data_IF_871436528705
#
_entry.id   IF_871436528705
#
_cell.length_a   1.000
_cell.length_b   1.000
_cell.length_c   1.000
_cell.angle_alpha   90.00
_cell.angle_beta   90.00
_cell.angle_gamma   90.00
#
_symmetry.space_group_name_H-M   'P 1'
#
loop_
_entity.id
_entity.type
_entity.pdbx_description
1 polymer ?
#
# COMPACT_ATOMS: atom_id res chain seq x y z
N UNK A 1 -30.91 -90.03 -17.53
CA UNK A 1 -29.79 -89.65 -17.05
C UNK A 1 -30.20 -88.44 -16.38
N UNK A 2 -29.55 -88.32 -14.94
CA UNK A 2 -30.06 -87.56 -14.17
C UNK A 2 -29.01 -86.57 -14.24
N UNK A 3 -29.38 -84.86 -14.51
CA UNK A 3 -28.43 -83.55 -14.12
C UNK A 3 -29.29 -82.95 -13.17
N UNK A 4 -28.50 -82.47 -11.62
CA UNK A 4 -28.49 -82.35 -10.80
C UNK A 4 -29.31 -80.67 -10.72
N UNK A 5 -29.82 -80.28 -9.27
CA UNK A 5 -29.64 -78.90 -9.13
C UNK A 5 -28.69 -78.76 -8.82
N UNK A 6 -28.25 -77.36 -8.98
CA UNK A 6 -27.12 -76.48 -7.97
C UNK A 6 -27.11 -75.10 -8.05
N UNK A 7 -27.91 -74.50 -6.87
CA UNK A 7 -27.78 -73.39 -6.41
C UNK A 7 -26.87 -72.63 -6.55
N UNK A 8 -26.88 -71.92 -6.87
CA UNK A 8 -25.83 -70.58 -6.92
C UNK A 8 -26.20 -69.70 -6.31
N UNK A 9 -25.60 -68.82 -5.32
CA UNK A 9 -25.79 -67.82 -4.45
C UNK A 9 -25.49 -66.57 -4.76
N UNK A 10 -26.47 -65.46 -5.30
CA UNK A 10 -26.56 -64.43 -5.55
C UNK A 10 -25.39 -63.68 -4.45
N UNK A 11 -24.03 -63.43 -4.72
CA UNK A 11 -23.01 -62.91 -4.16
C UNK A 11 -23.82 -61.13 -4.11
N UNK A 12 -24.26 -60.31 -3.17
CA UNK A 12 -24.38 -58.87 -3.59
C UNK A 12 -22.65 -58.14 -3.83
N UNK A 13 -22.66 -57.73 -4.78
CA UNK A 13 -21.40 -56.84 -5.47
C UNK A 13 -21.61 -55.63 -4.88
N UNK A 14 -20.92 -55.11 -3.74
CA UNK A 14 -20.76 -53.87 -3.22
C UNK A 14 -21.07 -52.90 -4.44
N UNK A 15 -21.74 -51.73 -4.65
CA UNK A 15 -21.94 -50.53 -5.32
C UNK A 15 -20.04 -49.76 -4.55
N UNK A 16 -19.52 -49.97 -5.67
CA UNK A 16 -18.27 -48.88 -5.30
C UNK A 16 -18.44 -47.79 -6.35
N UNK A 17 -19.04 -46.94 -5.35
CA UNK A 17 -19.17 -45.55 -5.81
C UNK A 17 -17.20 -44.78 -6.03
N UNK A 18 -17.41 -44.80 -7.20
CA UNK A 18 -15.88 -44.46 -7.47
C UNK A 18 -16.34 -42.83 -7.67
N UNK A 19 -15.98 -42.26 -6.25
CA UNK A 19 -16.17 -40.84 -6.38
C UNK A 19 -15.53 -40.26 -6.99
N UNK A 20 -16.20 -39.08 -7.87
CA UNK A 20 -15.28 -38.46 -9.03
C UNK A 20 -14.70 -37.28 -8.52
N UNK A 21 -13.51 -36.95 -8.60
CA UNK A 21 -12.52 -36.40 -8.05
C UNK A 21 -13.41 -35.07 -8.40
N UNK A 22 -13.66 -34.49 -7.09
CA UNK A 22 -14.26 -33.26 -7.16
C UNK A 22 -12.70 -32.18 -7.40
N UNK A 23 -13.13 -31.47 -8.46
CA UNK A 23 -12.10 -30.83 -8.89
C UNK A 23 -12.12 -29.38 -7.80
N UNK A 24 -11.57 -29.50 -6.78
CA UNK A 24 -11.65 -28.39 -5.58
C UNK A 24 -11.77 -27.36 -6.40
N UNK A 25 -12.94 -26.04 -6.38
CA UNK A 25 -12.96 -24.98 -6.76
C UNK A 25 -11.77 -24.36 -6.26
N UNK A 26 -11.13 -23.96 -6.92
CA UNK A 26 -9.41 -23.13 -6.93
C UNK A 26 -10.31 -22.13 -7.02
N UNK A 27 -10.59 -21.43 -5.83
CA UNK A 27 -11.33 -19.76 -5.63
C UNK A 27 -10.06 -19.23 -5.73
N UNK A 28 -9.80 -18.76 -7.12
CA UNK A 28 -8.92 -17.63 -7.35
C UNK A 28 -9.23 -16.35 -7.07
N UNK A 29 -8.56 -15.84 -5.24
CA UNK A 29 -8.67 -14.68 -5.02
C UNK A 29 -8.34 -13.34 -5.87
N UNK A 30 -9.31 -12.80 -6.28
CA UNK A 30 -9.10 -11.53 -7.58
C UNK A 30 -8.01 -10.84 -7.20
N UNK A 31 -7.89 -10.16 -5.83
CA UNK A 31 -6.85 -9.60 -5.23
C UNK A 31 -6.54 -10.06 -4.04
N UNK A 32 -4.85 -9.50 -3.97
CA UNK A 32 -4.13 -10.35 -2.14
C UNK A 32 -4.82 -8.86 -1.15
N UNK A 33 -3.97 -9.06 -0.26
CA UNK A 33 -4.23 -8.27 0.86
C UNK A 33 -2.94 -6.92 1.19
N UNK A 34 -3.09 -5.61 0.60
CA UNK A 34 -1.65 -5.03 0.56
C UNK A 34 -1.38 -4.57 1.78
N UNK A 35 -1.45 -4.91 2.94
CA UNK A 35 -1.07 -5.21 4.34
C UNK A 35 0.04 -5.45 4.26
N UNK A 36 -0.57 -7.36 3.84
CA UNK A 36 0.43 -8.34 3.97
C UNK A 36 1.36 -8.07 2.98
N UNK A 37 1.20 -7.78 2.12
CA UNK A 37 1.98 -7.47 0.95
C UNK A 37 3.11 -6.20 1.58
N UNK A 38 2.78 -5.75 1.78
CA UNK A 38 3.61 -4.34 2.52
C UNK A 38 4.51 -5.52 3.93
N UNK A 39 4.29 -6.05 4.25
CA UNK A 39 4.97 -7.64 5.25
C UNK A 39 6.03 -7.93 4.64
N UNK A 40 5.56 -8.70 3.49
CA UNK A 40 6.23 -9.53 2.54
C UNK A 40 7.29 -8.85 1.65
N UNK A 41 7.43 -7.50 1.54
CA UNK A 41 7.99 -6.96 1.15
C UNK A 41 8.87 -6.07 2.44
N UNK A 42 9.16 -6.00 3.42
CA UNK A 42 9.79 -5.66 4.29
C UNK A 42 10.63 -7.33 4.66
N UNK A 43 9.78 -8.23 5.19
CA UNK A 43 10.96 -9.54 5.35
C UNK A 43 11.54 -10.06 4.45
N UNK A 44 11.08 -10.27 3.14
CA UNK A 44 12.02 -10.29 2.13
C UNK A 44 13.12 -9.54 1.29
N UNK A 45 13.16 -8.41 2.32
CA UNK A 45 14.64 -7.96 1.83
C UNK A 45 14.51 -6.76 0.96
N UNK A 46 12.81 -6.67 -0.17
CA UNK A 46 12.59 -5.91 -0.87
C UNK A 46 13.75 -4.49 -0.79
N UNK A 47 13.15 -4.34 0.45
CA UNK A 47 13.25 -2.38 0.57
C UNK A 47 15.51 -2.20 1.17
N UNK A 48 15.81 -3.80 1.02
CA UNK A 48 17.31 -3.40 1.46
C UNK A 48 17.82 -3.09 -0.44
N UNK A 49 17.52 -2.77 -0.97
CA UNK A 49 17.86 -2.94 -2.37
C UNK A 49 16.85 -1.36 -3.43
N UNK A 50 15.40 -1.54 -3.09
CA UNK A 50 14.32 -1.09 -3.51
C UNK A 50 14.01 0.30 -2.93
N UNK A 51 13.43 1.52 -2.91
CA UNK A 51 12.95 2.19 -2.30
C UNK A 51 11.46 2.12 -2.65
N UNK A 52 11.06 3.04 -1.86
CA UNK A 52 9.88 3.71 -2.08
C UNK A 52 9.06 4.84 -1.71
N UNK A 53 8.86 5.72 -2.98
CA UNK A 53 9.32 7.15 -1.82
C UNK A 53 10.87 8.04 -1.21
N UNK A 54 11.78 7.49 -1.98
CA UNK A 54 13.29 7.51 -1.51
C UNK A 54 13.47 7.20 -0.04
N UNK A 55 12.44 6.23 0.42
CA UNK A 55 12.88 5.77 1.20
C UNK A 55 13.07 4.20 1.53
N UNK A 56 14.28 3.45 2.02
CA UNK A 56 14.94 2.10 1.81
C UNK A 56 16.23 2.04 0.85
N UNK A 57 16.37 1.76 -0.05
CA UNK A 57 17.84 0.93 -0.06
C UNK A 57 17.27 1.87 -1.86
N UNK A 58 18.96 2.42 -2.30
CA UNK A 58 19.12 2.74 -3.87
C UNK A 58 19.67 2.26 -4.36
N UNK A 59 20.20 1.25 -4.40
CA UNK A 59 20.98 0.16 -5.54
C UNK A 59 19.86 -0.03 -6.82
N UNK A 60 18.51 -0.27 -6.20
CA UNK A 60 17.60 -1.13 -7.50
C UNK A 60 16.78 0.43 -7.66
N UNK A 61 15.68 0.46 -8.72
CA UNK A 61 14.68 1.41 -8.78
C UNK A 61 13.71 1.86 -7.79
N UNK A 62 13.35 3.10 -7.63
CA UNK A 62 12.15 3.30 -6.34
C UNK A 62 11.05 2.70 -6.92
N UNK A 63 10.30 1.89 -6.42
CA UNK A 63 8.99 1.30 -6.63
C UNK A 63 7.88 2.45 -6.40
N UNK A 64 8.29 3.13 -5.83
CA UNK A 64 7.35 4.31 -5.77
C UNK A 64 6.93 5.38 -6.64
N UNK A 65 7.99 5.19 -8.03
CA UNK A 65 8.23 6.53 -8.80
C UNK A 65 7.95 6.19 -10.12
N UNK A 66 7.59 6.93 -11.34
CA UNK A 66 7.68 6.61 -12.55
C UNK A 66 8.34 5.86 -12.94
N UNK A 67 8.94 4.99 -13.82
CA UNK A 67 7.71 4.59 -14.77
C UNK A 67 7.39 3.05 -14.17
N UNK A 68 8.33 2.98 -12.71
CA UNK A 68 7.88 1.78 -12.05
C UNK A 68 6.32 1.84 -11.38
N UNK A 69 5.91 2.71 -10.58
CA UNK A 69 4.37 3.15 -10.33
C UNK A 69 3.76 3.06 -10.97
N UNK A 70 3.96 2.68 -12.56
CA UNK A 70 2.80 2.75 -13.53
C UNK A 70 2.05 1.82 -14.22
N UNK A 71 3.01 0.74 -13.74
CA UNK A 71 3.02 -0.62 -14.85
C UNK A 71 1.23 -1.21 -13.86
N UNK A 72 1.15 -1.89 -15.06
CA UNK A 72 -0.93 -2.61 -14.23
C UNK A 72 -0.16 -4.05 -13.92
N UNK A 73 -0.54 -5.04 -13.15
CA UNK A 73 -0.58 -5.97 -12.12
C UNK A 73 0.28 -7.40 -13.21
N UNK A 74 -0.17 -7.00 -14.74
CA UNK A 74 0.54 -7.94 -15.56
C UNK A 74 1.72 -7.28 -16.10
N UNK A 75 1.79 -6.22 -16.16
CA UNK A 75 3.22 -5.33 -16.87
C UNK A 75 4.38 -5.81 -15.15
N UNK A 76 3.59 -5.48 -14.33
CA UNK A 76 4.55 -5.94 -13.14
C UNK A 76 5.28 -7.32 -12.98
N UNK A 77 4.38 -7.98 -13.70
CA UNK A 77 4.82 -9.16 -12.92
C UNK A 77 5.58 -9.61 -14.08
N UNK A 78 5.43 -9.01 -15.66
CA UNK A 78 6.50 -9.62 -16.59
C UNK A 78 7.78 -8.85 -16.52
N UNK A 79 7.97 -7.65 -15.55
CA UNK A 79 9.19 -6.80 -15.24
C UNK A 79 9.89 -7.46 -14.03
N UNK A 80 8.97 -8.48 -13.22
CA UNK A 80 9.82 -9.24 -12.10
C UNK A 80 10.10 -10.56 -12.39
N UNK A 81 9.27 -11.53 -13.70
CA UNK A 81 9.96 -12.44 -13.95
C UNK A 81 11.29 -12.26 -15.03
N UNK A 82 11.37 -10.84 -15.96
CA UNK A 82 12.53 -10.90 -16.06
C UNK A 82 14.17 -10.61 -15.26
N UNK A 83 13.34 -9.51 -14.61
CA UNK A 83 14.27 -9.22 -13.68
C UNK A 83 14.66 -10.05 -12.75
N UNK A 84 14.11 -11.37 -12.14
CA UNK A 84 14.57 -11.96 -10.90
C UNK A 84 15.68 -12.85 -11.29
N UNK A 85 16.06 -13.02 -12.30
CA UNK A 85 17.63 -13.94 -12.16
C UNK A 85 18.85 -12.50 -11.70
N UNK A 86 18.56 -11.40 -11.89
CA UNK A 86 19.14 -10.24 -12.12
C UNK A 86 19.44 -10.09 -9.88
N UNK A 87 17.96 -10.02 -10.02
CA UNK A 87 17.86 -9.74 -8.25
C UNK A 87 18.54 -11.14 -7.68
N UNK A 88 18.61 -12.16 -8.18
CA UNK A 88 18.86 -13.30 -7.18
C UNK A 88 20.48 -13.27 -7.27
N UNK A 89 21.30 -13.07 -8.21
CA UNK A 89 22.85 -13.17 -8.10
C UNK A 89 22.88 -11.44 -7.60
N UNK A 90 22.50 -10.65 -7.61
CA UNK A 90 22.66 -9.47 -6.56
C UNK A 90 22.55 -10.28 -5.46
N UNK A 91 21.69 -10.47 -4.76
CA UNK A 91 21.23 -11.31 -3.26
C UNK A 91 22.76 -12.33 -3.43
N UNK A 92 22.78 -13.11 -3.82
CA UNK A 92 24.06 -13.80 -3.50
C UNK A 92 25.27 -13.20 -3.56
N UNK A 93 25.67 -12.35 -4.32
CA UNK A 93 27.05 -11.41 -4.14
C UNK A 93 26.63 -10.29 -3.21
N UNK A 94 25.85 -10.21 -2.71
CA UNK A 94 25.56 -9.65 -1.03
C UNK A 94 25.64 -11.13 0.54
N UNK A 95 25.55 -11.82 -0.03
CA UNK A 95 25.67 -12.94 0.77
C UNK A 95 23.59 -12.71 1.88
N UNK A 96 22.97 -12.66 1.23
CA UNK A 96 21.67 -12.33 1.46
C UNK A 96 20.97 -13.66 0.74
N UNK A 97 19.90 -14.33 2.01
CA UNK A 97 19.71 -15.75 1.75
C UNK A 97 18.70 -16.33 0.98
N UNK A 98 18.73 -17.24 -0.23
CA UNK A 98 17.32 -17.07 -1.10
C UNK A 98 16.24 -16.75 -0.06
N UNK A 99 15.34 -15.87 -0.61
CA UNK A 99 14.00 -15.92 0.23
C UNK A 99 12.44 -16.28 -0.60
N UNK A 100 12.33 -17.47 -1.05
CA UNK A 100 11.33 -18.05 -2.02
C UNK A 100 9.74 -17.35 -1.65
N UNK A 101 9.17 -16.92 -2.48
CA UNK A 101 7.72 -15.85 -2.74
C UNK A 101 7.20 -17.76 -2.66
N UNK A 102 5.98 -17.95 -1.60
CA UNK A 102 4.75 -18.67 -1.85
C UNK A 102 3.62 -17.77 -3.09
N UNK A 103 2.91 -18.39 -3.27
CA UNK A 103 2.11 -17.81 -4.21
C UNK A 103 0.81 -17.20 -4.08
N UNK A 104 0.37 -16.81 -2.45
CA UNK A 104 -0.28 -16.16 -1.85
C UNK A 104 0.45 -14.80 -1.35
N UNK A 105 1.63 -15.20 -0.91
CA UNK A 105 2.95 -13.78 -0.48
C UNK A 105 2.79 -12.88 -1.72
N UNK A 106 3.56 -13.84 -3.13
CA UNK A 106 2.92 -12.87 -4.45
C UNK A 106 1.89 -12.03 -5.05
N UNK A 107 0.80 -12.61 -4.62
CA UNK A 107 -0.64 -11.51 -4.74
C UNK A 107 -0.65 -10.86 -3.86
N UNK A 108 -0.52 -11.18 -2.92
CA UNK A 108 -0.35 -9.86 -1.41
C UNK A 108 0.83 -8.65 -1.98
N UNK A 109 1.59 -9.40 -2.45
CA UNK A 109 3.01 -8.10 -2.80
C UNK A 109 2.81 -7.59 -4.10
N UNK A 110 1.99 -8.17 -5.15
CA UNK A 110 1.51 -7.17 -6.39
C UNK A 110 0.90 -6.62 -5.82
N UNK A 111 -0.18 -7.00 -5.21
CA UNK A 111 -1.48 -6.16 -4.52
C UNK A 111 -0.75 -4.56 -4.07
N UNK A 112 0.33 -4.77 -3.00
CA UNK A 112 0.85 -3.54 -2.25
C UNK A 112 1.40 -2.82 -3.65
N UNK A 113 2.66 -3.36 -3.99
CA UNK A 113 2.71 -2.69 -5.18
C UNK A 113 2.16 -2.10 -6.27
N UNK A 114 0.77 -2.47 -6.49
CA UNK A 114 0.06 -2.13 -7.32
C UNK A 114 -0.79 -0.77 -6.76
N UNK A 115 -1.20 -1.43 -5.01
CA UNK A 115 -1.62 -0.14 -4.46
C UNK A 115 -0.52 1.68 -4.13
N UNK A 116 0.41 1.47 -4.56
CA UNK A 116 1.31 2.23 -5.16
C UNK A 116 1.32 3.32 -5.71
N UNK A 117 0.51 3.06 -6.91
CA UNK A 117 -0.68 3.89 -7.97
C UNK A 117 -1.03 5.17 -7.15
N UNK A 118 -1.73 4.77 -6.06
CA UNK A 118 -3.20 5.74 -5.49
C UNK A 118 -2.00 6.37 -4.46
N UNK A 119 -0.80 5.73 -4.44
CA UNK A 119 -0.17 6.52 -3.52
C UNK A 119 0.39 7.80 -3.33
N UNK A 120 -0.56 9.20 -4.13
CA UNK A 120 0.27 10.48 -3.97
C UNK A 120 1.55 10.61 -4.79
N UNK A 121 1.95 11.70 -4.95
CA UNK A 121 3.50 11.65 -5.88
C UNK A 121 4.48 12.33 -4.39
N UNK A 122 5.03 12.31 -4.07
CA UNK A 122 5.96 12.83 -3.12
C UNK A 122 5.95 14.32 -2.71
N UNK A 123 5.49 14.83 -2.19
CA UNK A 123 5.58 16.23 -1.64
C UNK A 123 6.37 16.87 -1.19
N UNK A 124 6.55 18.03 -1.69
CA UNK A 124 7.70 18.85 -0.66
C UNK A 124 7.38 19.61 0.19
N UNK A 125 8.44 19.50 1.49
CA UNK A 125 8.09 20.38 3.00
C UNK A 125 8.48 21.56 2.34
N UNK A 126 9.34 21.84 1.41
CA UNK A 126 9.26 23.21 1.38
C UNK A 126 8.11 24.60 0.92
N UNK A 127 7.84 23.39 -0.32
CA UNK A 127 6.72 24.39 -1.10
C UNK A 127 5.20 24.32 0.10
N UNK A 128 5.30 22.71 0.52
CA UNK A 128 4.31 22.84 2.04
C UNK A 128 4.16 24.13 2.91
N UNK A 129 5.27 24.44 3.54
CA UNK A 129 5.22 25.82 4.34
C UNK A 129 4.98 27.00 3.48
N UNK A 130 5.52 27.60 2.56
CA UNK A 130 5.06 28.31 1.75
C UNK A 130 3.53 28.46 1.28
N UNK A 131 3.05 27.44 1.03
CA UNK A 131 1.69 27.19 0.79
C UNK A 131 0.93 27.12 1.98
N UNK A 132 1.59 26.94 3.21
CA UNK A 132 0.50 26.94 4.35
C UNK A 132 0.57 27.96 5.07
N UNK A 133 1.77 29.06 4.29
CA UNK A 133 1.34 30.54 5.10
C UNK A 133 0.90 31.45 4.54
N UNK A 134 0.88 31.21 2.56
CA UNK A 134 0.66 31.68 1.35
C UNK A 134 -1.06 31.66 1.44
N UNK A 135 -1.54 30.44 1.50
CA UNK A 135 -2.91 29.65 1.69
C UNK A 135 -4.03 30.18 3.53
N UNK A 136 -2.91 31.45 4.03
CA UNK A 136 -3.77 31.40 5.61
C UNK A 136 -4.01 30.70 6.43
N UNK A 137 -3.71 28.94 6.22
CA UNK A 137 -3.55 28.46 7.12
C UNK A 137 -2.73 28.58 8.27
N UNK A 138 -1.58 29.42 8.25
CA UNK A 138 -0.78 29.71 9.65
C UNK A 138 -1.78 30.93 10.44
N UNK A 139 -2.87 31.61 9.75
CA UNK A 139 -3.54 32.67 10.19
C UNK A 139 -3.97 31.77 11.91
N UNK A 140 -4.40 30.60 11.60
CA UNK A 140 -5.42 29.77 12.89
C UNK A 140 -4.92 28.74 13.52
N UNK A 141 -3.72 27.89 12.44
CA UNK A 141 -3.13 26.60 13.41
C UNK A 141 -1.66 27.22 13.14
N UNK A 142 -1.19 26.03 14.04
CA UNK A 142 0.15 25.47 14.26
C UNK A 142 0.60 24.25 14.33
N UNK A 143 1.62 24.07 13.49
CA UNK A 143 2.38 22.40 12.89
C UNK A 143 3.37 22.42 14.19
N UNK A 144 4.08 22.96 14.70
CA UNK A 144 4.89 22.67 15.79
C UNK A 144 4.28 23.48 17.32
N UNK A 145 4.85 22.85 18.46
CA UNK A 145 3.99 23.45 19.69
C UNK A 145 2.41 23.61 20.05
N UNK A 146 2.85 23.79 21.28
CA UNK A 146 1.48 23.38 21.45
C UNK A 146 0.36 24.85 22.35
N UNK A 147 0.94 26.23 21.68
CA UNK A 147 0.75 27.20 22.11
C UNK A 147 -1.14 27.49 21.69
N UNK A 148 -1.76 27.54 22.46
CA UNK A 148 -3.35 27.72 21.93
C UNK A 148 -3.26 29.07 20.65
N UNK A 149 -4.22 28.34 20.04
CA UNK A 149 -3.96 29.54 18.58
C UNK A 149 -5.73 29.54 18.54
N UNK A 150 -6.33 30.32 17.13
CA UNK A 150 -8.17 30.33 16.74
C UNK A 150 -8.15 28.60 16.49
N UNK A 151 -7.24 27.98 15.48
CA UNK A 151 -7.39 26.27 15.37
C UNK A 151 -6.69 25.41 16.27
N UNK A 152 -7.09 24.25 16.24
CA UNK A 152 -6.24 23.59 17.17
C UNK A 152 -4.98 23.40 15.94
N UNK A 153 -3.92 22.78 17.30
CA UNK A 153 -2.57 22.04 17.21
C UNK A 153 -2.46 21.70 15.76
N UNK A 154 -1.84 21.06 14.58
CA UNK A 154 -1.75 20.15 13.92
C UNK A 154 -0.72 19.59 14.01
N UNK A 155 0.18 19.52 15.21
CA UNK A 155 1.33 18.63 15.98
C UNK A 155 0.82 17.61 15.65
N UNK A 156 -0.51 16.87 16.38
CA UNK A 156 -1.18 15.68 16.61
C UNK A 156 -1.35 15.00 15.06
N UNK A 157 -0.94 15.98 14.37
CA UNK A 157 -1.86 15.57 13.04
C UNK A 157 -0.71 14.17 12.25
N UNK A 158 0.20 14.70 12.76
CA UNK A 158 1.95 13.48 12.20
C UNK A 158 1.72 12.30 12.13
N UNK A 159 0.98 12.19 13.07
CA UNK A 159 0.43 10.26 13.65
C UNK A 159 -0.23 9.59 12.19
N UNK A 160 -0.97 10.55 11.28
CA UNK A 160 -2.08 10.10 10.15
C UNK A 160 -0.98 9.86 8.94
N UNK A 161 -0.43 9.35 8.61
CA UNK A 161 0.41 8.56 7.44
C UNK A 161 -0.39 8.30 6.42
N UNK A 162 -1.54 7.76 6.51
CA UNK A 162 -2.48 7.66 5.61
C UNK A 162 -2.99 9.21 4.68
N UNK A 163 -2.95 9.52 3.36
CA UNK A 163 -4.05 10.15 3.22
C UNK A 163 -5.48 10.29 3.05
N UNK A 164 -6.17 8.77 3.26
CA UNK A 164 -7.49 8.93 3.33
C UNK A 164 -7.87 8.91 4.86
N UNK A 165 -7.05 9.35 5.76
CA UNK A 165 -7.66 9.44 7.09
C UNK A 165 -7.11 11.07 7.51
N UNK A 166 -6.09 11.97 6.59
CA UNK A 166 -5.89 13.10 6.32
C UNK A 166 -7.71 13.82 5.84
N UNK A 167 -7.91 13.11 4.23
CA UNK A 167 -9.07 13.49 3.78
C UNK A 167 -10.31 13.27 4.56
N UNK A 168 -10.28 12.43 5.60
CA UNK A 168 -11.67 12.45 6.38
C UNK A 168 -11.45 13.25 7.42
N UNK A 169 -10.46 13.11 8.03
CA UNK A 169 -10.80 14.37 9.20
C UNK A 169 -10.81 15.62 8.69
N UNK A 170 -9.90 16.16 7.63
CA UNK A 170 -10.24 17.28 6.96
C UNK A 170 -11.57 17.65 6.41
N UNK A 171 -12.09 16.91 5.86
CA UNK A 171 -13.95 16.70 5.09
C UNK A 171 -14.67 17.04 6.26
N UNK A 172 -15.08 16.37 7.15
CA UNK A 172 -15.19 16.46 8.36
C UNK A 172 -15.30 17.81 9.21
N UNK A 173 -13.73 18.46 9.37
CA UNK A 173 -13.40 19.58 10.31
C UNK A 173 -13.78 20.75 9.33
N UNK A 174 -13.73 20.47 7.73
CA UNK A 174 -13.83 22.04 6.78
C UNK A 174 -14.95 22.86 7.13
N UNK A 175 -16.10 21.94 7.63
CA UNK A 175 -17.53 23.61 8.11
C UNK A 175 -17.01 23.97 9.29
N UNK A 176 -16.74 23.51 10.03
CA UNK A 176 -15.94 24.59 11.28
C UNK A 176 -15.28 25.49 10.93
N UNK A 177 -14.18 25.01 9.60
CA UNK A 177 -13.27 26.22 9.25
C UNK A 177 -13.95 27.08 8.34
N UNK A 178 -15.13 26.35 7.62
CA UNK A 178 -15.65 27.28 6.98
C UNK A 178 -16.27 28.66 7.45
N UNK A 179 -16.89 28.24 7.92
CA UNK A 179 -17.98 29.08 9.08
C UNK A 179 -16.75 30.31 9.87
N UNK A 180 -15.39 29.98 10.40
CA UNK A 180 -14.70 30.47 11.32
C UNK A 180 -14.06 31.46 10.04
N UNK A 181 -13.67 30.91 8.80
CA UNK A 181 -13.35 31.99 7.83
C UNK A 181 -14.26 32.58 7.54
N UNK A 182 -15.51 32.75 7.53
CA UNK A 182 -16.76 33.62 7.01
C UNK A 182 -16.69 35.06 8.49
N UNK A 183 -16.79 34.07 9.75
CA UNK A 183 -16.31 35.11 10.21
C UNK A 183 -15.38 36.53 10.80
N UNK A 184 -14.42 35.94 9.83
CA UNK A 184 -13.46 36.30 10.42
C UNK A 184 -13.12 36.91 8.86
N UNK A 185 -13.55 37.00 8.15
CA UNK A 185 -13.90 37.41 6.57
C UNK A 185 -12.89 37.28 5.17
N UNK A 186 -12.27 36.27 5.73
CA UNK A 186 -10.99 35.11 5.56
C UNK A 186 -11.97 34.11 4.04
N UNK A 187 -10.98 34.24 3.04
CA UNK A 187 -11.36 33.41 2.11
C UNK A 187 -10.99 32.16 1.81
N UNK A 188 -11.92 31.25 1.58
CA UNK A 188 -11.44 29.63 1.54
C UNK A 188 -10.78 29.42 0.60
N UNK A 189 -9.69 28.01 0.72
CA UNK A 189 -8.37 28.23 -0.05
C UNK A 189 -8.63 26.94 -0.90
N UNK A 190 -7.87 27.18 -2.27
CA UNK A 190 -8.39 26.66 -3.23
C UNK A 190 -6.70 25.69 -3.47
N UNK A 191 -7.07 24.80 -3.71
CA UNK A 191 -5.60 23.70 -3.87
C UNK A 191 -5.21 23.24 -5.09
N UNK A 192 -4.48 23.27 -6.03
CA UNK A 192 -4.04 22.59 -7.55
C UNK A 192 -3.43 21.85 -7.26
N UNK A 193 -3.19 20.89 -7.85
CA UNK A 193 -2.45 19.33 -8.13
C UNK A 193 -1.98 19.27 -6.85
N UNK A 194 -0.31 19.04 -6.64
CA UNK A 194 -0.19 18.22 -5.53
C UNK A 194 -0.07 19.26 -4.20
N UNK A 195 -0.30 20.32 -4.31
CA UNK A 195 -0.35 21.63 -3.29
C UNK A 195 -0.72 21.27 -1.83
N UNK A 196 -1.59 20.41 -1.48
CA UNK A 196 -2.18 19.99 -0.27
C UNK A 196 -1.25 18.57 0.29
N UNK A 197 -0.75 17.81 -1.08
CA UNK A 197 0.07 17.23 -0.50
C UNK A 197 1.53 17.28 -0.03
N UNK A 198 2.18 18.62 -0.87
CA UNK A 198 2.95 19.26 -0.44
C UNK A 198 2.98 19.75 1.17
N UNK A 199 1.27 20.28 1.57
CA UNK A 199 1.56 21.09 2.50
C UNK A 199 1.42 19.90 3.73
N UNK A 200 0.51 18.56 3.60
CA UNK A 200 0.66 17.93 4.49
C UNK A 200 1.86 17.08 4.41
N UNK A 201 2.90 17.35 3.59
CA UNK A 201 4.41 16.70 3.70
C UNK A 201 5.00 17.68 4.89
N UNK A 202 5.20 18.96 4.69
CA UNK A 202 5.55 20.00 5.55
C UNK A 202 4.59 19.83 7.11
N UNK A 203 3.63 19.31 7.54
CA UNK A 203 3.47 19.43 8.73
C UNK A 203 3.96 17.93 8.76
N UNK A 204 3.83 16.73 8.20
CA UNK A 204 4.37 15.79 9.33
C UNK A 204 6.13 16.05 9.18
N UNK A 205 7.39 16.92 8.43
CA UNK A 205 8.60 17.15 8.65
C UNK A 205 9.01 17.63 9.20
N UNK A 206 8.04 18.56 9.86
CA UNK A 206 8.09 19.74 10.99
C UNK A 206 7.68 19.22 12.46
N UNK A 207 7.65 17.86 12.69
CA UNK A 207 6.91 17.31 13.54
C UNK A 207 7.91 16.11 13.59
N UNK A 208 8.46 15.20 12.51
CA UNK A 208 9.16 14.10 12.83
C UNK A 208 10.49 14.79 12.11
N UNK A 209 11.45 15.72 12.75
CA UNK A 209 12.43 16.01 11.98
C UNK A 209 13.29 14.73 11.64
N UNK A 210 13.96 14.74 10.65
CA UNK A 210 14.93 13.22 9.90
C UNK A 210 16.06 13.39 11.48
N UNK A 211 16.25 11.61 11.49
CA UNK A 211 17.21 11.37 12.60
C UNK A 211 18.26 11.70 11.78
N UNK A 212 19.35 12.12 12.31
CA UNK A 212 20.49 12.35 12.26
C UNK A 212 21.54 11.56 11.90
#
# INVERSE_FOLDING_TARGET
MRTDRVILTIGLVGITLLAGRAWGQETYALWGDPQKGRKVYAEHGCATCHAINGVGGGLAPDLGRPPVRHKTVTQMAGVMWNHAPQMRQLRESKGLAPQPLTEPEMLDLLTYLYSLHFLDQPGSARRGERLFASKGCATCHRVAGDRPGIGPSLSRFSQYASPILWAEVMWTHAVNMEQKMKELGLEWPTFKENEMVDVITYIRAAIQPPKR
#
